data_IF_565603509737
#
_entry.id   IF_565603509737
#
_cell.length_a   1.000
_cell.length_b   1.000
_cell.length_c   1.000
_cell.angle_alpha   90.00
_cell.angle_beta   90.00
_cell.angle_gamma   90.00
#
_symmetry.space_group_name_H-M   'P 1'
#
loop_
_entity.id
_entity.type
_entity.pdbx_description
1 polymer ?
#
# COMPACT_ATOMS: atom_id res chain seq x y z
N UNK A 1 1.50 9.83 20.20
CA UNK A 1 0.52 8.89 19.49
C UNK A 1 0.86 8.53 18.78
N UNK A 2 0.51 7.45 18.21
CA UNK A 2 0.84 7.26 16.85
C UNK A 2 -0.53 6.53 15.89
N UNK A 3 0.05 7.26 14.66
CA UNK A 3 -1.03 6.82 13.28
C UNK A 3 -0.50 6.05 12.47
N UNK A 4 -1.87 5.71 11.43
CA UNK A 4 -1.48 4.35 10.61
C UNK A 4 -1.80 4.94 9.09
N UNK A 5 -1.16 4.23 8.09
CA UNK A 5 -1.09 4.36 6.87
C UNK A 5 -0.96 3.46 6.17
N UNK A 6 -1.51 3.41 4.40
CA UNK A 6 -0.56 2.07 3.69
C UNK A 6 -0.44 2.72 3.00
N UNK A 7 0.62 2.07 2.02
CA UNK A 7 1.25 1.83 0.55
C UNK A 7 1.43 3.43 -0.14
N UNK A 8 2.62 3.90 0.39
CA UNK A 8 2.99 4.74 -0.16
C UNK A 8 3.50 4.80 -1.53
N UNK A 9 4.39 4.09 -2.12
CA UNK A 9 4.60 3.28 -3.27
C UNK A 9 5.66 4.41 -3.63
N UNK A 10 6.66 4.70 -2.59
CA UNK A 10 7.77 6.22 -3.10
C UNK A 10 7.25 7.27 -3.31
N UNK A 11 7.01 7.73 -4.79
CA UNK A 11 6.98 8.93 -5.32
C UNK A 11 5.30 8.79 -5.51
N UNK A 12 4.75 7.79 -5.36
CA UNK A 12 3.23 8.08 -5.93
C UNK A 12 2.33 8.15 -5.72
N UNK A 13 2.22 7.50 -3.86
CA UNK A 13 1.46 7.79 -3.14
C UNK A 13 1.87 8.63 -1.72
N UNK A 14 2.84 8.74 -1.61
CA UNK A 14 3.53 9.47 -0.73
C UNK A 14 3.27 10.72 0.08
N UNK A 15 2.48 12.07 -1.30
CA UNK A 15 1.53 12.79 -1.14
C UNK A 15 0.51 12.88 -0.08
N UNK A 16 0.20 12.03 0.15
CA UNK A 16 -0.70 11.84 1.33
C UNK A 16 -0.73 12.24 2.54
N UNK A 17 0.95 12.23 2.94
CA UNK A 17 1.12 12.67 4.03
C UNK A 17 1.58 14.00 3.92
N UNK A 18 1.25 14.89 3.07
CA UNK A 18 1.20 16.13 2.88
C UNK A 18 0.11 16.51 3.25
N UNK A 19 -1.07 16.57 3.69
CA UNK A 19 -2.19 16.50 3.90
C UNK A 19 -2.59 17.08 5.33
N UNK A 20 -2.48 18.17 5.66
CA UNK A 20 -2.60 18.70 6.90
C UNK A 20 -3.46 18.47 7.87
N UNK A 21 -4.74 17.66 7.23
CA UNK A 21 -5.77 16.77 8.25
C UNK A 21 -5.17 16.57 9.96
N UNK A 22 -4.13 15.80 9.34
CA UNK A 22 -3.43 14.74 10.20
C UNK A 22 -2.48 15.52 10.90
N UNK A 23 -1.34 15.79 9.47
CA UNK A 23 -0.30 15.69 10.27
C UNK A 23 0.21 16.90 10.65
N UNK A 24 -0.67 18.57 10.46
CA UNK A 24 -0.46 19.49 11.46
C UNK A 24 -0.62 19.11 12.88
N UNK A 25 -0.93 18.15 13.53
CA UNK A 25 -1.40 18.07 15.05
C UNK A 25 -0.25 17.03 15.15
N UNK A 26 0.43 16.18 14.44
CA UNK A 26 1.50 15.40 14.84
C UNK A 26 2.45 16.25 15.76
N UNK A 27 3.15 15.50 16.55
CA UNK A 27 4.26 16.31 17.20
C UNK A 27 5.67 15.47 17.33
N UNK A 28 6.63 15.98 18.11
CA UNK A 28 8.18 14.97 17.75
C UNK A 28 7.68 13.62 18.03
N UNK A 29 6.88 13.58 19.31
CA UNK A 29 7.37 12.49 20.32
C UNK A 29 5.96 11.42 19.28
N UNK A 30 5.72 11.89 18.44
CA UNK A 30 4.82 11.15 17.21
C UNK A 30 5.06 10.25 16.50
N UNK A 31 4.52 8.48 15.96
CA UNK A 31 4.90 8.34 15.04
C UNK A 31 3.53 7.50 13.84
N UNK A 32 4.16 7.42 12.66
CA UNK A 32 3.25 7.22 11.84
C UNK A 32 4.15 6.08 10.88
N UNK A 33 2.91 5.05 10.82
CA UNK A 33 3.04 3.57 10.49
C UNK A 33 2.66 3.37 9.08
N UNK A 34 3.29 2.51 8.26
CA UNK A 34 2.99 2.41 7.00
C UNK A 34 2.70 1.55 6.80
N UNK A 35 1.64 0.44 6.60
CA UNK A 35 1.31 -1.00 5.94
C UNK A 35 2.06 -1.65 4.85
N UNK A 36 2.94 -1.71 4.84
CA UNK A 36 4.16 -2.16 3.62
C UNK A 36 3.94 -1.13 2.49
N UNK A 37 4.82 -1.37 1.47
CA UNK A 37 4.32 -1.04 0.08
C UNK A 37 5.45 0.61 0.45
N UNK A 38 6.56 0.83 1.07
CA UNK A 38 7.05 1.87 1.01
C UNK A 38 7.72 2.59 0.20
N UNK A 39 8.20 2.00 -0.90
CA UNK A 39 8.40 2.06 -1.90
C UNK A 39 9.86 2.90 -2.08
N UNK A 40 10.47 3.44 -1.11
CA UNK A 40 11.59 4.58 -1.47
C UNK A 40 12.85 3.48 -1.19
N UNK A 41 13.04 2.59 -0.89
CA UNK A 41 13.80 1.64 -0.90
C UNK A 41 14.06 0.51 -1.92
N UNK A 42 14.08 1.07 -3.55
CA UNK A 42 13.44 0.67 -4.21
C UNK A 42 14.25 0.40 -5.09
N UNK A 43 15.02 1.39 -5.82
CA UNK A 43 16.35 1.21 -6.85
C UNK A 43 17.19 0.37 -6.03
N UNK A 44 18.10 -1.35 -6.79
CA UNK A 44 18.46 -1.67 -6.48
C UNK A 44 19.77 -1.82 -6.44
N UNK A 45 19.86 -0.60 -7.66
CA UNK A 45 21.44 -0.48 -7.40
C UNK A 45 22.80 0.63 -6.08
N UNK A 46 21.35 1.95 -6.02
CA UNK A 46 21.77 2.42 -4.85
C UNK A 46 20.59 3.48 -4.78
N UNK A 47 21.04 4.25 -4.29
CA UNK A 47 19.92 5.66 -3.75
C UNK A 47 19.82 6.54 -4.59
N UNK A 48 18.32 6.80 -5.87
CA UNK A 48 18.49 7.64 -6.51
C UNK A 48 18.11 8.77 -6.21
N UNK A 49 17.90 10.21 -6.46
CA UNK A 49 17.53 11.20 -6.20
C UNK A 49 16.01 11.45 -5.75
N UNK A 50 15.32 10.98 -6.61
CA UNK A 50 13.94 10.97 -5.60
C UNK A 50 13.58 10.50 -4.23
N UNK A 51 14.01 9.09 -4.29
CA UNK A 51 14.37 8.77 -3.16
C UNK A 51 15.30 9.57 -2.04
N UNK A 52 16.01 9.93 -2.03
CA UNK A 52 16.83 11.04 -1.31
C UNK A 52 16.39 12.20 -0.70
N UNK A 53 15.27 13.08 -2.19
CA UNK A 53 14.43 13.73 -1.50
C UNK A 53 13.24 13.37 -0.59
N UNK A 54 12.91 12.42 -0.75
CA UNK A 54 11.20 11.85 -0.07
C UNK A 54 12.11 11.23 1.33
N UNK A 55 13.24 10.62 1.55
CA UNK A 55 13.69 9.91 2.60
C UNK A 55 14.39 11.37 3.74
N UNK A 56 14.77 12.25 2.92
CA UNK A 56 14.91 13.61 3.37
C UNK A 56 13.85 14.11 4.56
N UNK A 57 13.17 13.92 3.18
CA UNK A 57 11.87 14.90 3.85
C UNK A 57 11.21 14.11 5.08
N UNK A 58 10.92 12.64 4.78
CA UNK A 58 10.78 11.86 6.00
C UNK A 58 11.16 12.22 7.21
N UNK A 59 12.58 12.55 7.20
CA UNK A 59 13.68 12.30 7.90
C UNK A 59 13.40 13.82 8.76
N UNK A 60 13.00 14.75 8.47
CA UNK A 60 13.17 15.69 8.78
C UNK A 60 11.29 16.43 9.27
N UNK A 61 10.58 15.54 9.35
CA UNK A 61 8.90 15.46 10.13
C UNK A 61 9.47 15.11 11.53
N UNK A 62 7.98 15.90 11.77
CA UNK A 62 8.52 16.20 13.71
C UNK A 62 8.29 14.47 13.80
N UNK A 63 7.72 14.01 13.40
CA UNK A 63 7.06 12.53 13.53
C UNK A 63 8.46 11.61 12.90
N UNK A 64 8.36 10.15 14.27
CA UNK A 64 9.02 9.06 13.25
C UNK A 64 8.08 8.14 12.56
N UNK A 65 8.94 8.20 10.98
CA UNK A 65 8.48 6.83 10.11
C UNK A 65 8.83 5.62 10.79
N UNK A 66 7.89 5.35 10.94
CA UNK A 66 7.69 3.14 10.74
C UNK A 66 7.26 2.82 9.66
N UNK A 67 7.90 1.55 9.17
CA UNK A 67 6.85 0.81 8.04
C UNK A 67 7.29 -0.62 8.43
N UNK A 68 6.51 -1.24 7.74
CA UNK A 68 6.45 -2.95 7.94
C UNK A 68 7.01 -3.17 6.12
N UNK A 69 7.70 -3.86 5.56
CA UNK A 69 7.84 -4.44 4.44
C UNK A 69 6.64 -5.12 3.30
N UNK A 70 6.30 -4.59 2.25
CA UNK A 70 5.09 -5.11 1.30
C UNK A 70 5.77 -6.28 0.32
N UNK A 71 5.27 -6.46 -0.53
CA UNK A 71 5.78 -6.95 -1.61
C UNK A 71 6.40 -5.80 -3.15
N UNK A 72 6.59 -4.63 -2.64
CA UNK A 72 7.24 -3.19 -3.56
C UNK A 72 8.67 -2.71 -2.45
N UNK A 73 9.67 -3.77 -1.90
CA UNK A 73 10.98 -3.42 -1.96
C UNK A 73 12.07 -4.40 -2.45
N UNK A 74 12.81 -3.46 -2.53
CA UNK A 74 14.32 -3.82 -2.91
C UNK A 74 14.73 -4.77 -1.68
N UNK A 75 14.91 -5.68 -1.24
CA UNK A 75 15.36 -7.08 -0.22
C UNK A 75 16.43 -6.53 -0.08
N UNK A 76 17.33 -6.67 -0.80
CA UNK A 76 19.03 -6.74 -0.46
C UNK A 76 19.42 -5.27 -0.60
N UNK A 77 18.80 -4.56 -0.75
CA UNK A 77 18.91 -3.24 0.16
C UNK A 77 18.61 -2.84 0.86
N UNK A 78 17.32 -3.57 1.03
CA UNK A 78 16.81 -3.16 2.74
C UNK A 78 17.39 -4.27 3.78
N UNK A 79 18.23 -4.88 3.58
CA UNK A 79 18.60 -6.06 4.56
C UNK A 79 19.62 -5.33 4.39
N UNK A 80 20.26 -5.01 3.83
CA UNK A 80 21.86 -3.63 3.92
C UNK A 80 21.96 -2.61 5.01
N UNK A 81 20.71 -2.08 4.87
CA UNK A 81 20.92 -1.20 6.13
C UNK A 81 21.06 -1.37 7.70
N UNK A 82 22.10 -0.86 8.53
CA UNK A 82 22.21 -1.32 9.93
C UNK A 82 21.12 -1.25 10.56
N UNK A 83 21.29 -2.84 11.19
CA UNK A 83 20.41 -3.16 12.69
C UNK A 83 20.78 -2.62 13.45
N UNK A 84 19.25 -2.02 14.37
CA UNK A 84 19.15 -1.63 15.73
C UNK A 84 18.24 -2.26 16.72
N UNK A 85 18.65 -2.60 18.04
CA UNK A 85 17.16 -2.68 19.21
C UNK A 85 16.72 -1.23 19.29
N UNK A 86 15.73 -1.30 19.10
CA UNK A 86 14.20 -0.35 19.18
C UNK A 86 13.55 -0.70 19.96
N UNK A 87 13.16 -0.06 21.51
CA UNK A 87 11.96 -0.28 21.44
C UNK A 87 11.43 -2.21 21.46
N UNK A 88 12.05 -2.87 22.19
CA UNK A 88 11.81 -4.23 22.64
C UNK A 88 11.80 -5.16 21.15
N UNK A 89 12.63 -4.72 20.15
CA UNK A 89 12.39 -5.27 18.86
C UNK A 89 13.77 -4.52 17.76
N UNK A 90 14.00 -5.69 17.12
CA UNK A 90 14.92 -5.05 15.96
C UNK A 90 14.17 -4.08 14.46
N UNK A 91 14.89 -2.83 14.57
CA UNK A 91 14.48 -2.20 13.06
C UNK A 91 16.34 -2.40 12.23
N UNK A 92 15.90 -1.92 10.84
CA UNK A 92 16.73 -1.30 9.64
C UNK A 92 16.59 0.00 9.56
N UNK A 93 17.35 0.40 10.16
CA UNK A 93 18.16 1.92 10.25
C UNK A 93 18.15 2.62 8.96
N UNK A 94 16.59 2.92 7.70
CA UNK A 94 16.98 3.80 6.54
C UNK A 94 17.84 5.06 6.65
N UNK A 95 17.10 5.75 7.95
CA UNK A 95 17.76 6.89 8.50
C UNK A 95 17.42 7.17 9.70
N UNK A 96 17.83 8.04 11.08
CA UNK A 96 17.24 8.39 12.35
C UNK A 96 16.03 8.13 12.85
N UNK A 97 15.15 9.05 11.58
CA UNK A 97 13.50 9.06 11.66
C UNK A 97 12.73 8.19 10.67
N UNK A 98 13.46 7.02 10.11
CA UNK A 98 12.95 6.65 9.10
C UNK A 98 13.20 4.69 8.86
N UNK A 99 12.78 4.18 10.08
CA UNK A 99 12.99 2.90 10.47
C UNK A 99 12.07 1.79 9.90
N UNK A 100 12.49 0.76 9.32
CA UNK A 100 11.70 -0.34 9.25
C UNK A 100 11.99 -1.66 10.00
N UNK A 101 10.59 -1.95 10.58
CA UNK A 101 9.98 -2.54 11.81
C UNK A 101 10.53 -4.15 10.96
N UNK A 102 11.69 -4.92 11.27
CA UNK A 102 11.63 -6.25 10.87
C UNK A 102 11.02 -7.07 11.14
N UNK A 103 10.65 -8.27 10.29
CA UNK A 103 9.87 -9.44 10.39
C UNK A 103 9.71 -10.17 11.55
N UNK A 104 8.50 -10.28 12.56
CA UNK A 104 8.96 -11.19 13.43
C UNK A 104 8.61 -10.66 14.88
N UNK A 105 9.32 -8.68 14.48
CA UNK A 105 9.36 -8.26 16.23
C UNK A 105 8.12 -8.26 16.65
N UNK A 106 8.14 -7.81 18.06
CA UNK A 106 7.23 -7.29 18.63
C UNK A 106 8.05 -5.79 19.76
N UNK A 107 7.34 -4.66 19.21
CA UNK A 107 7.75 -3.21 19.42
C UNK A 107 6.55 -2.58 21.07
N UNK A 108 7.23 -2.00 22.09
CA UNK A 108 6.38 -1.49 23.04
C UNK A 108 6.59 0.42 22.49
N UNK A 109 5.70 1.18 22.25
CA UNK A 109 5.25 1.96 21.58
C UNK A 109 4.67 2.96 22.62
N UNK A 110 4.78 4.00 23.11
CA UNK A 110 3.46 4.62 23.81
C UNK A 110 3.14 4.03 24.84
N UNK A 111 3.10 2.74 25.68
CA UNK A 111 2.61 1.79 26.60
C UNK A 111 2.14 0.54 25.24
N UNK A 112 2.26 0.80 24.09
CA UNK A 112 1.23 -0.31 23.47
C UNK A 112 2.29 -1.19 22.67
N UNK A 113 2.15 -2.53 22.52
CA UNK A 113 2.65 -3.79 21.93
C UNK A 113 2.41 -3.98 20.91
N UNK A 114 3.35 -4.15 19.68
CA UNK A 114 3.08 -3.95 18.25
C UNK A 114 3.43 -5.49 17.57
N UNK A 115 2.92 -6.42 17.06
CA UNK A 115 3.70 -7.25 16.57
C UNK A 115 3.80 -6.72 14.71
N UNK A 116 4.82 -6.82 14.35
CA UNK A 116 5.12 -6.30 12.58
C UNK A 116 5.55 -7.69 12.58
N UNK A 117 4.58 -7.44 11.19
CA UNK A 117 5.34 -8.67 9.97
C UNK A 117 4.87 -8.17 8.90
N UNK A 118 5.87 -7.96 7.97
CA UNK A 118 6.09 -7.60 6.36
C UNK A 118 5.55 -9.03 5.54
N UNK A 119 5.81 -8.38 4.37
CA UNK A 119 5.67 -9.38 3.06
C UNK A 119 4.26 -9.75 2.10
N UNK A 120 3.97 -9.87 1.15
CA UNK A 120 2.80 -9.81 0.76
C UNK A 120 3.37 -10.71 -0.90
N UNK A 121 2.57 -11.79 -1.49
CA UNK A 121 2.70 -11.93 -2.94
C UNK A 121 2.60 -11.01 -4.21
N UNK A 122 3.72 -10.53 -4.81
CA UNK A 122 3.19 -9.58 -6.17
C UNK A 122 1.95 -10.12 -6.85
N UNK A 123 1.41 -9.30 -6.93
CA UNK A 123 0.12 -9.97 -7.79
C UNK A 123 -0.03 -9.33 -8.95
N UNK A 124 0.77 -8.21 -9.54
CA UNK A 124 1.14 -7.23 -10.82
C UNK A 124 2.26 -7.47 -11.49
N UNK A 125 3.11 -7.92 -10.67
CA UNK A 125 4.38 -8.55 -11.38
C UNK A 125 5.35 -10.14 -11.11
N UNK A 126 6.05 -10.29 -11.68
CA UNK A 126 7.04 -11.56 -11.18
C UNK A 126 6.78 -12.81 -12.60
N UNK A 127 7.45 -13.61 -11.68
CA UNK A 127 7.10 -15.27 -12.56
C UNK A 127 5.89 -15.75 -12.36
N UNK A 128 5.34 -15.57 -11.14
CA UNK A 128 3.95 -15.98 -10.97
C UNK A 128 2.62 -15.13 -11.72
N UNK A 129 2.90 -13.85 -12.45
CA UNK A 129 2.35 -13.38 -13.50
C UNK A 129 2.46 -13.31 -14.98
N UNK A 130 3.63 -14.50 -15.21
CA UNK A 130 4.09 -14.51 -16.31
C UNK A 130 4.97 -13.10 -17.29
N UNK A 131 5.20 -11.88 -16.17
CA UNK A 131 5.98 -11.02 -16.47
C UNK A 131 7.47 -11.39 -16.59
N UNK A 132 7.95 -11.05 -17.49
CA UNK A 132 9.13 -11.81 -18.37
C UNK A 132 10.05 -10.61 -18.51
N UNK A 133 9.67 -9.21 -18.23
CA UNK A 133 10.44 -8.17 -17.35
C UNK A 133 10.83 -7.93 -16.16
N UNK A 134 10.05 -8.94 -15.17
CA UNK A 134 10.19 -8.68 -14.13
C UNK A 134 11.60 -9.66 -13.68
N UNK A 135 12.88 -9.26 -13.72
CA UNK A 135 14.15 -9.73 -13.81
C UNK A 135 14.36 -9.48 -12.25
N UNK A 136 14.69 -11.21 -11.41
CA UNK A 136 14.96 -11.50 -10.40
C UNK A 136 16.39 -10.72 -10.08
N UNK A 137 16.06 -9.86 -8.52
CA UNK A 137 17.36 -9.06 -8.51
C UNK A 137 17.42 -7.30 -8.84
N UNK A 138 16.41 -6.97 -9.44
CA UNK A 138 16.31 -5.77 -9.86
C UNK A 138 14.93 -4.89 -10.37
N UNK A 139 13.66 -5.70 -10.14
CA UNK A 139 12.23 -5.52 -10.36
C UNK A 139 11.46 -6.44 -9.77
N UNK A 140 11.93 -7.63 -9.33
CA UNK A 140 11.35 -8.65 -7.84
C UNK A 140 11.86 -9.26 -7.34
N UNK A 141 11.80 -9.62 -6.12
CA UNK A 141 12.52 -10.54 -5.51
C UNK A 141 11.52 -11.59 -4.57
N UNK A 142 11.78 -12.92 -4.61
CA UNK A 142 11.30 -13.82 -4.15
C UNK A 142 11.20 -13.58 -2.07
N UNK A 143 12.21 -12.91 -1.63
CA UNK A 143 12.10 -12.26 -0.33
C UNK A 143 10.85 -11.56 0.05
N UNK A 144 10.39 -11.34 -1.11
CA UNK A 144 8.72 -10.92 -1.24
C UNK A 144 7.81 -11.74 0.25
N UNK A 145 8.08 -12.74 0.38
CA UNK A 145 7.62 -13.79 0.81
C UNK A 145 8.78 -14.48 2.03
N UNK A 146 7.79 -14.09 3.21
CA UNK A 146 9.27 -14.72 4.74
C UNK A 146 9.15 -15.59 4.22
N UNK A 147 10.78 -16.18 4.64
CA UNK A 147 10.74 -17.56 4.77
C UNK A 147 10.57 -18.22 6.57
N UNK A 148 11.11 -19.74 5.84
CA UNK A 148 10.28 -20.50 6.94
C UNK A 148 10.40 -19.96 8.56
N UNK A 149 12.24 -19.48 8.12
CA UNK A 149 12.94 -19.21 9.59
C UNK A 149 12.19 -17.66 10.31
N UNK A 150 11.95 -17.26 10.02
CA UNK A 150 11.11 -15.77 10.03
C UNK A 150 10.19 -15.65 10.37
N UNK A 151 8.86 -16.76 9.62
CA UNK A 151 7.36 -17.27 10.19
C UNK A 151 7.71 -17.78 11.79
N UNK A 152 8.73 -18.90 11.62
CA UNK A 152 9.23 -19.82 12.99
C UNK A 152 9.19 -18.95 13.73
N UNK A 153 10.51 -17.89 13.71
CA UNK A 153 10.87 -16.89 14.80
C UNK A 153 9.66 -15.94 15.38
N UNK A 154 8.55 -15.49 14.36
CA UNK A 154 7.94 -14.70 14.52
C UNK A 154 6.74 -15.48 16.00
N UNK A 155 6.66 -16.69 15.30
CA UNK A 155 5.80 -17.73 16.16
C UNK A 155 6.46 -17.63 17.22
N UNK A 156 7.58 -17.80 17.59
CA UNK A 156 7.73 -18.30 18.94
C UNK A 156 8.09 -16.88 19.58
N UNK A 157 8.39 -15.42 19.18
CA UNK A 157 8.73 -14.25 19.55
C UNK A 157 7.26 -14.18 20.31
N UNK A 158 5.64 -14.38 19.38
CA UNK A 158 4.46 -14.21 19.86
C UNK A 158 4.49 -14.96 21.31
N UNK A 159 4.88 -16.63 21.09
CA UNK A 159 4.33 -17.65 21.91
C UNK A 159 5.63 -16.89 23.38
N UNK A 160 6.32 -15.97 23.46
CA UNK A 160 7.03 -15.91 24.31
C UNK A 160 6.35 -14.23 24.90
N UNK A 161 5.44 -14.07 24.49
CA UNK A 161 4.55 -12.77 25.02
C UNK A 161 3.18 -13.45 25.21
N UNK A 162 3.03 -14.92 25.19
CA UNK A 162 1.84 -15.26 25.64
C UNK A 162 0.93 -15.31 24.51
N UNK A 163 1.03 -15.15 23.50
CA UNK A 163 0.31 -15.20 22.12
C UNK A 163 -0.70 -13.55 22.45
N UNK A 164 -0.24 -12.52 22.97
CA UNK A 164 -1.19 -11.10 23.53
C UNK A 164 0.08 -10.16 22.79
N UNK A 165 -0.82 -9.35 21.69
CA UNK A 165 0.11 -7.83 21.37
C UNK A 165 -1.50 -6.94 21.81
N UNK A 166 -1.12 -5.73 21.61
CA UNK A 166 -2.35 -4.85 20.80
C UNK A 166 -2.68 -4.43 19.30
N UNK A 167 -1.69 -4.48 19.39
CA UNK A 167 -1.85 -4.18 17.90
C UNK A 167 -0.61 -4.94 16.83
N UNK A 168 -1.24 -5.50 15.79
CA UNK A 168 -0.36 -6.66 14.65
C UNK A 168 -0.56 -5.31 13.30
N UNK A 169 0.80 -5.58 13.06
CA UNK A 169 0.65 -4.75 11.93
C UNK A 169 1.58 -5.86 10.53
N UNK A 170 0.53 -5.59 9.66
CA UNK A 170 1.05 -6.92 8.15
C UNK A 170 0.93 -5.83 6.81
N UNK A 171 1.39 -6.82 5.50
CA UNK A 171 1.23 -5.80 4.33
C UNK A 171 0.16 -6.80 4.31
N UNK A 172 -0.14 -7.78 4.06
CA UNK A 172 -1.65 -8.53 3.47
C UNK A 172 -2.07 -9.03 4.67
N UNK A 173 -3.37 -9.41 4.36
CA UNK A 173 -4.24 -10.10 5.30
C UNK A 173 -4.91 -12.00 5.01
N UNK A 174 -4.91 -12.08 6.39
CA UNK A 174 -5.29 -13.47 6.50
C UNK A 174 -6.14 -13.66 5.27
N UNK A 175 -5.80 -15.59 4.70
CA UNK A 175 -6.41 -15.82 3.33
C UNK A 175 -8.05 -15.59 3.41
N UNK A 176 -9.00 -16.19 4.50
CA UNK A 176 -10.17 -15.59 4.49
C UNK A 176 -10.56 -14.07 4.24
N UNK A 177 -9.64 -13.41 4.73
CA UNK A 177 -9.94 -11.79 4.55
C UNK A 177 -10.05 -11.43 3.71
N UNK A 178 -8.99 -11.90 2.81
CA UNK A 178 -8.39 -12.07 1.19
C UNK A 178 -9.65 -11.02 0.11
N UNK A 179 -10.53 -12.80 0.40
CA UNK A 179 -11.30 -13.15 -0.05
C UNK A 179 -12.96 -11.87 -0.52
N UNK A 180 -12.96 -11.15 0.79
CA UNK A 180 -13.79 -10.51 0.97
C UNK A 180 -13.53 -8.62 0.55
N UNK A 181 -12.05 -8.52 0.84
CA UNK A 181 -11.72 -7.43 0.04
C UNK A 181 -11.83 -7.51 -1.10
N UNK A 182 -11.41 -8.17 -1.98
CA UNK A 182 -11.21 -8.06 -3.46
C UNK A 182 -11.82 -9.07 -4.24
N UNK A 183 -12.88 -9.81 -3.91
CA UNK A 183 -13.52 -10.89 -4.46
C UNK A 183 -12.73 -12.12 -4.74
N UNK A 184 -11.54 -12.73 -4.39
CA UNK A 184 -10.85 -13.88 -4.59
C UNK A 184 -9.78 -13.07 -5.88
N UNK A 185 -9.35 -11.90 -6.14
CA UNK A 185 -8.23 -11.40 -7.02
C UNK A 185 -7.04 -11.80 -6.00
N UNK A 186 -6.86 -11.97 -5.38
CA UNK A 186 -5.67 -12.17 -4.62
C UNK A 186 -5.60 -13.51 -3.79
N UNK A 187 -5.27 -14.41 -4.82
CA UNK A 187 -4.98 -16.17 -4.23
C UNK A 187 -4.40 -16.10 -2.96
N UNK A 188 -4.76 -17.41 -1.99
CA UNK A 188 -3.82 -17.43 -1.02
C UNK A 188 -2.64 -17.94 -1.25
N UNK A 189 -1.81 -17.80 -0.48
CA UNK A 189 -0.25 -17.95 -0.86
C UNK A 189 0.06 -18.19 0.91
N UNK A 190 1.80 -18.25 1.10
CA UNK A 190 2.08 -19.02 2.15
C UNK A 190 2.07 -17.99 3.37
N UNK A 191 2.07 -16.68 3.06
CA UNK A 191 2.38 -15.33 3.70
C UNK A 191 0.66 -15.57 4.52
N UNK A 192 -0.29 -15.56 3.94
CA UNK A 192 -1.71 -15.44 4.08
C UNK A 192 -2.49 -16.46 4.81
N UNK A 193 -2.05 -17.62 4.64
CA UNK A 193 -1.90 -18.79 5.62
C UNK A 193 -1.51 -18.48 6.69
N UNK A 194 -0.09 -18.06 6.88
CA UNK A 194 0.37 -17.97 7.91
C UNK A 194 -0.05 -16.89 9.24
N UNK A 195 -0.71 -15.29 8.19
CA UNK A 195 -1.51 -14.83 8.87
C UNK A 195 -2.94 -15.71 9.34
N UNK A 196 -3.33 -16.77 9.12
CA UNK A 196 -4.47 -17.31 9.17
C UNK A 196 -4.00 -17.95 10.62
N UNK A 197 -3.16 -18.79 10.65
CA UNK A 197 -2.45 -19.03 11.92
C UNK A 197 -2.53 -18.33 12.86
N UNK A 198 -1.78 -17.04 12.76
CA UNK A 198 -1.48 -16.16 13.52
C UNK A 198 -2.62 -15.23 14.13
N UNK A 199 -3.86 -15.28 13.20
CA UNK A 199 -5.12 -14.91 13.55
C UNK A 199 -5.97 -16.13 14.57
N UNK A 200 -6.13 -17.06 14.52
CA UNK A 200 -6.07 -18.26 15.23
C UNK A 200 -5.94 -18.10 16.68
N UNK A 201 -4.25 -17.84 17.13
CA UNK A 201 -3.64 -18.13 17.84
C UNK A 201 -3.38 -17.00 19.22
N UNK A 202 -3.60 -16.14 18.29
CA UNK A 202 -2.86 -14.36 19.12
C UNK A 202 -4.29 -13.56 19.13
N UNK A 203 -4.55 -13.16 20.46
CA UNK A 203 -5.47 -11.93 21.18
C UNK A 203 -4.96 -10.43 20.82
N UNK A 204 -5.91 -9.86 20.12
CA UNK A 204 -5.19 -9.04 19.63
C UNK A 204 -6.30 -7.50 19.91
N UNK A 205 -5.97 -6.27 19.79
CA UNK A 205 -7.33 -4.84 20.19
C UNK A 205 -7.54 -4.67 18.64
N UNK A 206 -6.38 -4.78 17.91
CA UNK A 206 -6.37 -4.33 16.39
C UNK A 206 -5.47 -4.46 15.33
N UNK A 207 -6.05 -4.64 14.02
CA UNK A 207 -4.63 -5.52 13.04
C UNK A 207 -5.21 -4.74 11.71
N UNK A 208 -3.72 -4.02 11.36
CA UNK A 208 -4.04 -3.38 10.75
C UNK A 208 -3.17 -3.70 8.89
N UNK A 209 -3.71 -3.36 8.07
CA UNK A 209 -2.68 -4.43 6.84
C UNK A 209 -3.16 -3.03 5.85
N UNK A 210 -2.39 -2.87 4.57
CA UNK A 210 -1.84 -2.33 3.24
C UNK A 210 -2.49 -3.34 2.30
N UNK A 211 -1.84 -3.02 1.08
CA UNK A 211 -1.61 -4.08 -0.24
C UNK A 211 -3.08 -4.13 -1.70
N UNK A 212 -3.80 -3.84 -0.80
CA UNK A 212 -5.20 -3.92 -1.36
C UNK A 212 -5.70 -2.81 -2.25
N UNK A 213 -4.91 -1.62 -1.88
CA UNK A 213 -5.27 -0.13 -2.34
C UNK A 213 -6.76 0.53 -2.20
N UNK A 214 -7.44 -0.10 -1.20
CA UNK A 214 -8.80 0.46 -0.85
C UNK A 214 -8.41 0.74 1.20
N UNK A 215 -9.36 1.35 1.37
CA UNK A 215 -9.95 1.78 2.71
C UNK A 215 -11.04 0.92 3.17
N UNK A 216 -11.19 -0.20 3.76
CA UNK A 216 -12.28 -1.22 4.20
C UNK A 216 -12.19 -1.57 5.98
N UNK A 217 -12.90 -1.71 6.62
CA UNK A 217 -13.10 -2.19 7.51
C UNK A 217 -13.65 -3.43 7.25
N UNK A 218 -12.86 -4.60 8.04
CA UNK A 218 -13.24 -6.05 7.52
C UNK A 218 -13.40 -6.96 9.51
N UNK A 219 -14.49 -7.77 9.89
CA UNK A 219 -14.43 -8.29 11.13
C UNK A 219 -13.39 -8.48 11.79
N UNK A 220 -13.47 -8.94 13.08
CA UNK A 220 -12.73 -9.44 14.19
C UNK A 220 -10.94 -7.50 14.55
N UNK A 221 -11.87 -6.11 13.81
CA UNK A 221 -11.06 -5.34 14.48
C UNK A 221 -10.24 -5.36 13.67
N UNK A 222 -10.19 -5.86 12.05
CA UNK A 222 -9.17 -5.63 10.98
C UNK A 222 -9.60 -4.16 10.28
N UNK A 223 -8.50 -3.71 9.62
CA UNK A 223 -8.69 -2.44 8.63
C UNK A 223 -7.50 -2.85 7.89
N UNK A 224 -8.48 -2.73 6.21
CA UNK A 224 -7.14 -1.94 5.14
C UNK A 224 -6.67 -0.36 5.60
N UNK A 225 -6.02 -0.17 5.48
CA UNK A 225 -5.73 1.14 5.19
C UNK A 225 -4.99 1.64 3.52
N UNK A 226 -4.72 2.48 3.20
CA UNK A 226 -4.71 2.84 2.18
C UNK A 226 -4.16 4.28 1.97
N UNK A 227 -5.33 5.21 1.25
CA UNK A 227 -5.28 6.55 1.03
C UNK A 227 -5.41 7.35 2.68
N UNK A 228 -6.18 7.01 3.98
CA UNK A 228 -6.53 7.19 4.61
C UNK A 228 -5.46 7.22 6.03
N UNK A 229 -5.41 8.19 6.98
CA UNK A 229 -4.28 8.44 8.31
C UNK A 229 -4.81 8.95 9.53
N UNK A 230 -5.11 7.38 10.36
CA UNK A 230 -6.02 7.48 11.30
C UNK A 230 -4.88 7.32 12.71
N UNK A 231 -5.78 7.77 13.96
CA UNK A 231 -5.07 6.60 15.15
C UNK A 231 -5.38 5.18 15.48
N UNK A 232 -4.15 5.01 15.62
CA UNK A 232 -3.74 3.74 16.39
C UNK A 232 -4.87 2.95 17.00
N UNK A 233 -5.98 1.93 17.30
CA UNK A 233 -7.52 1.62 17.72
C UNK A 233 -8.60 2.21 17.16
N UNK A 234 -8.48 3.08 15.96
CA UNK A 234 -9.48 3.14 15.05
C UNK A 234 -9.71 2.54 13.75
N UNK A 235 -10.83 2.08 13.20
CA UNK A 235 -11.75 1.89 12.06
C UNK A 235 -11.15 3.03 11.24
N UNK A 236 -10.79 2.22 9.88
CA UNK A 236 -10.61 3.17 9.02
C UNK A 236 -11.69 4.21 8.47
N UNK A 237 -13.13 3.54 9.04
CA UNK A 237 -14.20 4.31 8.68
C UNK A 237 -14.51 5.79 9.17
N UNK A 238 -13.92 5.30 10.56
CA UNK A 238 -13.67 7.06 11.44
C UNK A 238 -12.82 8.07 11.08
N UNK A 239 -12.01 7.74 9.91
CA UNK A 239 -11.29 8.48 9.19
C UNK A 239 -11.80 9.59 8.23
N UNK A 240 -11.89 11.22 8.10
CA UNK A 240 -11.78 11.57 7.03
C UNK A 240 -11.54 11.28 5.61
N UNK A 241 -12.74 11.61 4.48
CA UNK A 241 -11.80 10.90 3.52
C UNK A 241 -11.29 12.03 3.15
N UNK A 242 -10.29 11.75 2.32
CA UNK A 242 -8.71 12.85 2.35
C UNK A 242 -9.52 12.70 1.08
N UNK A 243 -8.80 14.06 0.03
CA UNK A 243 -8.83 14.11 -1.47
C UNK A 243 -8.23 13.39 -2.26
N UNK A 244 -8.49 12.59 -2.96
CA UNK A 244 -7.75 12.06 -3.79
C UNK A 244 -6.93 13.01 -4.99
N UNK A 245 -5.47 12.42 -5.09
CA UNK A 245 -4.92 13.12 -6.55
C UNK A 245 -5.16 12.71 -7.27
N UNK A 246 -6.41 13.01 -8.20
CA UNK A 246 -6.58 12.46 -9.38
C UNK A 246 -5.40 11.80 -10.22
N UNK A 247 -5.02 10.78 -10.84
CA UNK A 247 -3.94 9.84 -11.55
C UNK A 247 -4.48 10.50 -12.96
N UNK A 248 -5.39 10.60 -13.07
CA UNK A 248 -5.69 10.70 -14.34
C UNK A 248 -6.95 12.06 -14.33
N UNK A 249 -6.84 12.86 -15.95
CA UNK A 249 -7.27 14.20 -16.26
C UNK A 249 -8.18 14.21 -17.26
N UNK A 250 -9.06 14.92 -17.04
CA UNK A 250 -10.17 15.12 -18.11
C UNK A 250 -9.61 15.08 -20.00
N UNK A 251 -10.07 14.28 -20.42
CA UNK A 251 -9.61 13.75 -22.02
C UNK A 251 -8.55 12.99 -21.73
N UNK A 252 -8.23 12.43 -21.01
CA UNK A 252 -7.39 11.16 -21.20
C UNK A 252 -8.13 9.73 -21.43
N UNK A 253 -7.65 9.14 -22.13
CA UNK A 253 -7.78 8.11 -22.58
C UNK A 253 -7.31 6.38 -21.34
N UNK A 254 -8.14 5.48 -20.82
CA UNK A 254 -7.77 4.99 -19.36
C UNK A 254 -8.31 3.65 -20.36
N UNK A 255 -7.78 2.32 -19.75
CA UNK A 255 -8.71 1.12 -19.85
C UNK A 255 -9.56 0.45 -18.68
N UNK A 256 -10.07 -0.07 -18.56
CA UNK A 256 -11.25 -0.25 -17.70
C UNK A 256 -11.94 -1.31 -18.09
N UNK A 257 -13.30 -2.08 -17.50
CA UNK A 257 -13.91 -2.78 -17.43
C UNK A 257 -14.93 -2.73 -18.04
N UNK A 258 -15.46 -3.08 -19.06
CA UNK A 258 -17.09 -2.49 -19.13
C UNK A 258 -17.79 -4.20 -19.19
N UNK A 259 -18.50 -4.41 -18.12
CA UNK A 259 -18.77 -5.48 -17.99
C UNK A 259 -17.95 -6.47 -17.42
N UNK A 260 -17.35 -7.70 -18.21
CA UNK A 260 -16.05 -8.98 -18.14
C UNK A 260 -14.90 -8.32 -19.25
N UNK A 261 -15.62 -7.54 -20.14
CA UNK A 261 -14.52 -6.97 -21.51
C UNK A 261 -13.63 -5.57 -20.95
N UNK A 262 -12.11 -6.06 -21.10
CA UNK A 262 -11.40 -4.72 -21.01
C UNK A 262 -11.71 -3.71 -21.84
N UNK A 263 -12.05 -2.58 -22.01
CA UNK A 263 -12.54 -1.46 -23.08
C UNK A 263 -11.90 -0.16 -22.95
N UNK A 264 -11.39 0.62 -23.88
CA UNK A 264 -11.11 2.06 -23.78
C UNK A 264 -12.14 2.78 -23.36
N UNK A 265 -12.13 3.49 -22.54
CA UNK A 265 -13.02 4.83 -22.19
C UNK A 265 -12.69 6.42 -21.97
N UNK A 266 -12.96 7.20 -22.50
CA UNK A 266 -12.62 8.53 -21.92
C UNK A 266 -12.77 9.20 -20.46
N UNK A 267 -12.07 10.16 -20.20
CA UNK A 267 -12.52 10.45 -19.14
C UNK A 267 -13.25 11.94 -19.28
N UNK A 268 -14.54 12.17 -19.28
CA UNK A 268 -15.08 12.98 -18.87
C UNK A 268 -14.94 14.12 -17.98
N UNK A 269 -14.93 13.62 -17.10
CA UNK A 269 -15.09 14.46 -15.90
C UNK A 269 -14.24 13.59 -14.56
N UNK A 270 -13.30 14.27 -13.24
CA UNK A 270 -12.60 14.26 -12.53
C UNK A 270 -13.24 14.67 -11.51
N UNK A 271 -13.64 13.88 -10.70
CA UNK A 271 -14.46 13.67 -9.39
C UNK A 271 -13.11 13.76 -8.02
N UNK A 272 -12.33 14.45 -7.66
CA UNK A 272 -11.80 13.87 -6.53
C UNK A 272 -11.46 13.56 -5.07
N UNK A 273 -13.43 13.19 -4.96
CA UNK A 273 -14.14 13.07 -3.80
C UNK A 273 -15.13 12.32 -3.94
N UNK A 274 -15.17 12.16 -5.36
CA UNK A 274 -16.44 11.33 -5.82
C UNK A 274 -17.81 12.65 -5.85
N UNK A 275 -18.80 12.23 -6.49
CA UNK A 275 -19.74 13.35 -6.77
C UNK A 275 -20.77 13.42 -5.07
N UNK A 276 -21.54 14.45 -4.74
CA UNK A 276 -22.03 14.94 -3.61
C UNK A 276 -22.42 13.80 -2.95
N UNK A 277 -23.34 12.95 -3.49
CA UNK A 277 -23.90 12.19 -3.09
C UNK A 277 -23.32 10.15 -2.92
N UNK A 278 -22.26 10.31 -3.62
CA UNK A 278 -21.15 9.06 -3.42
C UNK A 278 -19.99 9.41 -3.01
N UNK A 279 -20.24 10.01 -1.81
CA UNK A 279 -18.26 10.20 -1.86
C UNK A 279 -17.69 9.25 -1.54
N UNK A 280 -16.19 9.32 -2.28
CA UNK A 280 -14.83 8.36 -2.27
C UNK A 280 -14.14 8.87 -1.64
N UNK A 281 -13.21 7.64 -1.04
CA UNK A 281 -12.28 7.73 -0.49
C UNK A 281 -10.80 7.40 -1.73
N UNK A 282 -11.42 7.65 -3.10
CA UNK A 282 -10.35 7.70 -3.88
C UNK A 282 -11.10 8.35 -5.41
N UNK A 283 -10.15 9.17 -6.06
CA UNK A 283 -10.84 9.95 -7.36
C UNK A 283 -12.02 8.66 -7.89
N UNK A 284 -12.80 9.69 -7.96
CA UNK A 284 -13.95 9.09 -9.40
C UNK A 284 -13.76 9.87 -10.65
N UNK A 285 -13.97 8.99 -11.59
CA UNK A 285 -14.21 9.85 -13.31
C UNK A 285 -15.45 9.32 -13.94
N UNK A 286 -15.95 10.73 -13.91
CA UNK A 286 -17.40 10.00 -14.95
C UNK A 286 -16.30 9.53 -16.31
N UNK A 287 -16.51 8.76 -16.97
CA UNK A 287 -16.06 8.02 -18.37
C UNK A 287 -17.12 7.92 -19.55
N UNK A 288 -16.69 7.41 -20.76
CA UNK A 288 -17.53 6.68 -21.77
C UNK A 288 -16.71 6.15 -22.52
N UNK A 289 -16.99 4.77 -22.99
CA UNK A 289 -16.64 4.09 -23.93
C UNK A 289 -16.61 4.29 -25.02
N UNK A 290 -15.44 4.29 -25.91
CA UNK A 290 -15.38 4.11 -27.29
C UNK A 290 -16.59 3.89 -27.98
N UNK A 291 -17.05 4.77 -28.55
CA UNK A 291 -18.50 3.45 -29.89
C UNK A 291 -19.79 3.70 -29.25
N UNK A 292 -20.05 3.93 -27.98
CA UNK A 292 -21.23 4.75 -27.03
C UNK A 292 -21.30 5.98 -27.89
N UNK A 293 -22.55 6.28 -28.08
CA UNK A 293 -23.43 7.72 -28.27
C UNK A 293 -22.74 8.62 -26.78
N UNK A 294 -21.90 9.71 -27.59
CA UNK A 294 -21.40 10.82 -26.61
C UNK A 294 -23.19 11.88 -25.97
N UNK A 295 -23.83 11.31 -26.34
CA UNK A 295 -25.46 12.02 -25.61
C UNK A 295 -25.54 11.21 -24.72
N UNK A 296 -25.00 9.49 -24.31
CA UNK A 296 -25.56 9.55 -23.36
C UNK A 296 -24.78 9.48 -21.88
N UNK A 297 -25.36 9.45 -20.75
CA UNK A 297 -24.51 10.23 -19.77
C UNK A 297 -23.87 9.07 -19.00
N UNK A 298 -22.11 9.19 -18.74
CA UNK A 298 -21.09 9.25 -18.71
C UNK A 298 -21.46 8.17 -17.33
N UNK A 299 -20.69 7.49 -16.99
CA UNK A 299 -20.59 6.27 -16.06
C UNK A 299 -19.77 7.07 -15.07
N UNK A 300 -20.31 6.66 -13.90
CA UNK A 300 -19.27 6.98 -12.75
C UNK A 300 -18.27 6.00 -12.00
N UNK A 301 -17.15 5.74 -12.40
CA UNK A 301 -16.01 4.68 -11.79
C UNK A 301 -15.24 5.61 -10.90
N UNK A 302 -14.58 3.94 -10.09
CA UNK A 302 -13.63 4.77 -8.72
C UNK A 302 -12.15 4.41 -9.52
N UNK A 303 -11.44 5.27 -9.36
CA UNK A 303 -10.07 5.49 -9.64
C UNK A 303 -9.76 3.66 -9.66
N UNK A 304 -9.51 2.97 -8.59
CA UNK A 304 -9.32 1.29 -8.96
C UNK A 304 -9.89 0.88 -9.47
N UNK A 305 -10.92 1.12 -10.45
CA UNK A 305 -11.40 0.45 -11.84
C UNK A 305 -10.65 0.01 -12.71
N UNK A 306 -9.94 1.53 -13.17
CA UNK A 306 -9.02 1.80 -14.24
C UNK A 306 -7.59 1.02 -14.26
N UNK A 307 -7.72 0.18 -14.69
CA UNK A 307 -6.35 -0.81 -15.30
C UNK A 307 -5.40 -0.03 -15.06
N UNK A 308 -5.28 1.10 -16.55
CA UNK A 308 -3.98 1.28 -16.60
C UNK A 308 -4.35 2.73 -17.62
N UNK A 309 -3.59 3.92 -17.39
CA UNK A 309 -3.57 4.93 -18.73
C UNK A 309 -3.52 4.09 -20.08
N UNK A 310 -4.15 4.60 -21.16
CA UNK A 310 -4.06 4.54 -22.60
C UNK A 310 -3.15 5.35 -22.97
N UNK A 311 -1.55 5.17 -23.85
CA UNK A 311 -1.33 5.84 -24.77
C UNK A 311 -1.83 5.52 -25.68
N UNK A 312 -2.88 6.35 -26.73
CA UNK A 312 -3.36 6.33 -27.82
C UNK A 312 -2.31 6.95 -28.67
N UNK A 313 -1.33 6.60 -29.10
CA UNK A 313 -0.42 6.92 -30.34
C UNK A 313 -1.08 8.28 -30.80
N UNK A 314 -0.80 9.32 -30.64
CA UNK A 314 -0.44 10.53 -32.05
C UNK A 314 -0.14 9.84 -32.60
N UNK A 315 -0.53 9.28 -34.23
CA UNK A 315 0.00 8.78 -35.43
C UNK A 315 0.13 10.25 -36.28
N UNK A 316 1.43 10.85 -35.99
CA UNK A 316 1.92 11.84 -36.91
C UNK A 316 1.24 11.43 -38.40
N UNK A 317 0.34 11.81 -39.31
CA UNK A 317 -0.09 11.59 -40.68
C UNK A 317 1.62 11.86 -41.25
N UNK A 318 2.31 10.80 -41.81
CA UNK A 318 3.20 10.73 -42.89
C UNK A 318 2.01 10.32 -44.10
N UNK A 319 1.92 11.96 -44.42
CA UNK A 319 1.95 12.08 -45.84
C UNK A 319 3.16 10.97 -46.82
N UNK A 320 1.92 10.37 -47.52
CA UNK A 320 2.51 9.70 -48.66
C UNK A 320 3.02 10.79 -49.46
N UNK A 321 4.56 11.22 -49.65
CA UNK A 321 5.01 11.54 -50.76
C UNK A 321 5.22 10.67 -51.92
N UNK A 322 5.09 10.02 -52.34
CA UNK A 322 5.40 9.41 -53.59
C UNK A 322 4.80 10.38 -55.23
N UNK A 323 5.84 11.08 -55.31
CA UNK A 323 6.23 11.64 -56.92
C UNK A 323 7.52 12.24 -57.01
#
# INVERSE_FOLDING_TARGET
MIYITGDIHGTIDIRKLLKNNVTEKITENDYVIICGDFGLVWNYKKEDGKERKWLKWLNNQRWTTLFVDGNHECFPRLNSFPVKEWHGGRVHEVRPKVLHLMRGEIFEIEGSTFFAMGGASSHDRGPAKGDTDAVIGKSWWPEEIPSDEEMEYALKNLEKHGNKVDYIITHCLPTMYQGFVKQGQFPPDKVSEFFEKVNSIVKYEYWYSGHYHCNVDVTRNMSVVYSRIIPVGMPVRNADIIMGIPKYRTGETVLTMNGDEPALAMVLKVEPWGPVLKRSDEPMYEITFFGDDFSEKGIMIKESQIIEKSLIYEEEEEEDIDA
#
